data_IF_785879968244
#
_entry.id   IF_785879968244
#
_cell.length_a   1.000
_cell.length_b   1.000
_cell.length_c   1.000
_cell.angle_alpha   90.00
_cell.angle_beta   90.00
_cell.angle_gamma   90.00
#
_symmetry.space_group_name_H-M   'P 1'
#
loop_
_entity.id
_entity.type
_entity.pdbx_description
1 polymer ?
#
# COMPACT_ATOMS: atom_id res chain seq x y z
N UNK A 1 -52.97 -13.26 44.36
CA UNK A 1 -51.74 -12.85 43.80
C UNK A 1 -51.50 -13.86 42.64
N UNK A 2 -51.94 -12.98 41.53
CA UNK A 2 -51.76 -13.40 40.10
C UNK A 2 -50.17 -13.41 39.83
N UNK A 3 -49.83 -14.67 40.18
CA UNK A 3 -48.55 -14.92 38.87
C UNK A 3 -48.08 -14.58 37.77
N UNK A 4 -47.20 -13.67 37.33
CA UNK A 4 -46.95 -13.21 36.16
C UNK A 4 -45.88 -14.03 35.76
N UNK A 5 -46.14 -15.12 34.93
CA UNK A 5 -44.77 -16.45 34.43
C UNK A 5 -43.81 -15.35 33.04
N UNK A 6 -43.31 -14.05 33.32
CA UNK A 6 -42.63 -13.66 32.63
C UNK A 6 -41.53 -14.78 31.76
N UNK A 7 -42.27 -14.98 30.12
CA UNK A 7 -41.48 -16.43 29.48
C UNK A 7 -39.94 -15.39 28.87
N UNK A 8 -39.24 -15.78 29.60
CA UNK A 8 -37.50 -14.92 29.28
C UNK A 8 -37.82 -16.07 27.69
N UNK A 9 -37.60 -14.98 26.56
CA UNK A 9 -37.21 -15.28 25.53
C UNK A 9 -35.32 -15.81 24.93
N UNK A 10 -34.74 -17.11 25.64
CA UNK A 10 -33.22 -17.20 25.16
C UNK A 10 -33.40 -17.21 23.96
N UNK A 11 -32.87 -15.75 23.32
CA UNK A 11 -32.31 -15.76 22.09
C UNK A 11 -31.19 -16.58 21.72
N UNK A 12 -31.51 -17.65 20.78
CA UNK A 12 -30.28 -18.86 20.65
C UNK A 12 -29.41 -17.71 19.78
N UNK A 13 -28.02 -17.60 20.43
CA UNK A 13 -26.95 -17.23 19.57
C UNK A 13 -26.65 -17.12 18.20
N UNK A 14 -26.90 -16.32 17.53
CA UNK A 14 -27.39 -16.71 15.90
C UNK A 14 -26.04 -16.87 15.23
N UNK A 15 -25.04 -17.79 14.84
CA UNK A 15 -24.31 -18.43 14.48
C UNK A 15 -24.16 -17.67 13.09
N UNK A 16 -23.94 -16.27 13.13
CA UNK A 16 -23.46 -15.84 11.90
C UNK A 16 -22.39 -16.18 11.05
N UNK A 17 -22.79 -16.82 9.67
CA UNK A 17 -21.78 -17.64 9.08
C UNK A 17 -20.85 -17.14 8.71
N UNK A 18 -19.61 -17.59 9.44
CA UNK A 18 -18.12 -16.80 8.60
C UNK A 18 -18.11 -17.23 7.21
N UNK A 19 -17.94 -15.64 6.29
CA UNK A 19 -17.95 -15.97 5.42
C UNK A 19 -16.62 -15.50 5.03
N UNK A 20 -16.35 -16.60 4.86
CA UNK A 20 -14.83 -17.09 3.86
C UNK A 20 -14.32 -15.95 3.29
N UNK A 21 -12.52 -15.62 3.56
CA UNK A 21 -12.27 -14.77 2.69
C UNK A 21 -11.69 -15.53 1.46
N UNK A 22 -12.04 -14.48 0.40
CA UNK A 22 -11.70 -15.12 -0.83
C UNK A 22 -10.57 -14.32 -0.87
N UNK A 23 -9.37 -15.27 -1.25
CA UNK A 23 -8.16 -14.73 -1.64
C UNK A 23 -7.50 -13.84 -2.83
N UNK A 24 -7.85 -12.56 -3.27
CA UNK A 24 -7.37 -11.61 -4.38
C UNK A 24 -6.11 -11.76 -4.65
N UNK A 25 -5.22 -12.29 -3.99
CA UNK A 25 -3.88 -11.93 -4.46
C UNK A 25 -3.34 -12.79 -3.38
N UNK A 26 -2.36 -14.16 -3.82
CA UNK A 26 -1.95 -14.81 -3.06
C UNK A 26 -0.73 -14.15 -2.24
N UNK A 27 -0.24 -14.84 -1.21
CA UNK A 27 0.91 -14.60 -0.51
C UNK A 27 2.20 -15.30 -1.38
N UNK A 28 2.04 -15.85 -2.14
CA UNK A 28 3.04 -16.28 -3.31
C UNK A 28 2.90 -15.76 -4.56
N UNK A 29 2.19 -14.34 -4.51
CA UNK A 29 2.05 -14.20 -6.12
C UNK A 29 3.17 -13.63 -6.56
N UNK A 30 4.07 -13.10 -6.52
CA UNK A 30 5.58 -12.64 -7.02
C UNK A 30 6.00 -13.69 -7.81
N UNK A 31 5.41 -15.75 -7.29
CA UNK A 31 6.16 -17.02 -8.22
C UNK A 31 5.35 -17.12 -9.08
N UNK A 32 4.12 -16.15 -9.21
CA UNK A 32 3.60 -16.28 -10.60
C UNK A 32 2.83 -14.61 -11.09
N UNK A 33 4.37 -14.30 -11.34
CA UNK A 33 4.34 -12.77 -11.06
C UNK A 33 3.51 -12.37 -12.00
N UNK A 34 3.54 -12.42 -13.65
CA UNK A 34 3.22 -11.79 -14.36
C UNK A 34 1.32 -12.30 -14.43
N UNK A 35 0.73 -13.31 -13.23
CA UNK A 35 -0.53 -13.46 -13.35
C UNK A 35 -1.40 -12.25 -12.16
N UNK A 36 -0.40 -11.91 -11.70
CA UNK A 36 -1.04 -10.90 -10.32
C UNK A 36 -0.86 -9.21 -10.79
N UNK A 37 0.71 -9.45 -11.40
CA UNK A 37 1.33 -7.97 -11.24
C UNK A 37 1.94 -7.81 -12.92
N UNK A 38 2.00 -6.10 -12.65
CA UNK A 38 2.45 -5.31 -14.13
C UNK A 38 3.29 -4.70 -13.55
N UNK A 39 4.51 -4.65 -14.24
CA UNK A 39 5.90 -3.47 -14.42
C UNK A 39 4.74 -2.23 -14.48
N UNK A 40 6.15 -1.22 -13.48
CA UNK A 40 5.76 0.39 -13.31
C UNK A 40 4.54 0.90 -12.56
N UNK A 41 4.53 2.05 -12.61
CA UNK A 41 3.16 2.57 -12.20
C UNK A 41 2.03 2.31 -12.98
N UNK A 42 0.85 2.33 -12.80
CA UNK A 42 -0.65 2.76 -13.82
C UNK A 42 -0.42 3.50 -15.23
N UNK A 43 0.28 4.41 -14.28
CA UNK A 43 0.58 5.61 -15.70
C UNK A 43 1.86 5.53 -16.59
N UNK A 44 2.95 4.47 -16.25
CA UNK A 44 4.40 4.66 -16.91
C UNK A 44 5.20 4.54 -16.00
N UNK A 45 6.63 4.83 -16.27
CA UNK A 45 7.76 5.41 -15.53
C UNK A 45 8.22 5.91 -14.43
N UNK A 46 7.42 7.27 -14.47
CA UNK A 46 7.83 8.63 -14.05
C UNK A 46 7.05 8.56 -12.99
N UNK A 47 7.50 9.14 -11.81
CA UNK A 47 6.05 10.09 -11.03
C UNK A 47 6.93 11.56 -10.52
N UNK A 48 6.59 11.61 -8.82
CA UNK A 48 7.21 12.79 -8.70
C UNK A 48 8.14 13.13 -7.78
N UNK A 49 8.92 12.04 -8.08
CA UNK A 49 9.96 11.96 -8.05
C UNK A 49 11.15 11.66 -8.74
N UNK A 50 12.73 11.84 -8.62
CA UNK A 50 13.95 11.42 -9.36
C UNK A 50 14.24 10.07 -9.63
N UNK A 51 13.66 9.27 -10.00
CA UNK A 51 13.49 8.14 -10.07
C UNK A 51 12.72 7.72 -10.77
N UNK A 52 13.10 7.07 -12.25
CA UNK A 52 12.46 6.68 -13.53
C UNK A 52 12.69 4.78 -13.60
N UNK A 53 11.36 4.03 -13.53
CA UNK A 53 11.44 2.88 -13.21
C UNK A 53 11.50 2.64 -14.49
N UNK A 54 12.21 1.20 -14.55
CA UNK A 54 12.63 0.30 -15.35
C UNK A 54 12.53 -1.35 -15.13
N UNK A 55 12.35 -2.14 -16.00
CA UNK A 55 11.91 -3.86 -15.78
C UNK A 55 13.27 -4.12 -15.27
N UNK A 56 14.62 -4.09 -15.65
CA UNK A 56 15.78 -4.55 -15.62
C UNK A 56 15.77 -3.94 -13.91
N UNK A 57 15.22 -3.78 -13.42
CA UNK A 57 15.53 -3.12 -11.67
C UNK A 57 14.09 -3.83 -10.95
N UNK A 58 13.21 -4.23 -11.70
CA UNK A 58 12.47 -5.23 -11.12
C UNK A 58 12.97 -6.56 -10.92
N UNK A 59 13.48 -7.44 -9.90
CA UNK A 59 13.94 -8.59 -9.88
C UNK A 59 13.14 -9.51 -8.93
N UNK A 60 12.52 -11.00 -9.30
CA UNK A 60 11.47 -11.88 -8.64
C UNK A 60 12.41 -12.93 -8.58
N UNK A 61 12.57 -13.35 -7.49
CA UNK A 61 12.94 -14.50 -7.50
C UNK A 61 12.89 -15.29 -5.85
N UNK A 62 12.27 -16.36 -5.54
CA UNK A 62 12.13 -17.37 -4.31
C UNK A 62 10.73 -16.74 -3.76
N UNK A 63 9.77 -16.23 -4.61
CA UNK A 63 8.61 -15.47 -4.15
C UNK A 63 8.99 -14.05 -3.72
N UNK A 64 10.21 -13.28 -3.54
CA UNK A 64 10.35 -12.12 -3.62
C UNK A 64 10.62 -10.96 -4.74
N UNK A 65 10.03 -10.11 -4.33
CA UNK A 65 10.51 -9.05 -4.84
C UNK A 65 11.29 -8.22 -4.45
N UNK A 66 12.33 -7.50 -5.66
CA UNK A 66 13.11 -7.06 -5.15
C UNK A 66 13.50 -5.55 -6.51
N UNK A 67 12.73 -4.48 -5.70
CA UNK A 67 13.32 -3.49 -6.37
C UNK A 67 14.48 -2.85 -5.81
N UNK A 68 15.09 -2.30 -7.08
CA UNK A 68 16.52 -1.82 -6.82
C UNK A 68 16.97 -0.28 -6.99
N UNK A 69 17.40 0.50 -6.87
CA UNK A 69 17.53 2.13 -7.43
C UNK A 69 19.35 1.96 -7.33
N UNK A 70 19.40 3.01 -8.33
CA UNK A 70 20.92 2.54 -9.03
C UNK A 70 20.94 4.24 -9.62
N UNK A 71 21.94 5.01 -8.96
CA UNK A 71 22.03 6.61 -9.86
C UNK A 71 22.34 6.07 -10.93
N UNK A 72 21.97 6.80 -12.04
CA UNK A 72 22.14 6.91 -13.21
C UNK A 72 22.76 8.54 -14.20
N UNK A 73 23.64 8.40 -14.92
CA UNK A 73 24.09 9.65 -15.28
C UNK A 73 23.49 9.41 -16.99
N UNK A 74 23.08 11.06 -17.18
CA UNK A 74 22.76 10.94 -18.81
C UNK A 74 20.93 10.39 -19.23
N UNK A 75 20.39 10.34 -18.28
CA UNK A 75 18.67 10.41 -18.55
C UNK A 75 18.48 10.64 -19.57
N UNK A 76 17.28 9.99 -20.41
CA UNK A 76 16.69 10.27 -21.71
C UNK A 76 15.08 10.20 -21.49
N UNK A 77 14.04 10.82 -21.57
CA UNK A 77 14.40 12.42 -21.30
C UNK A 77 15.32 12.56 -20.03
N UNK A 78 15.62 13.59 -19.93
CA UNK A 78 16.61 14.24 -18.57
C UNK A 78 15.86 14.10 -17.21
N UNK A 79 14.17 14.61 -17.49
CA UNK A 79 13.64 15.50 -16.34
C UNK A 79 12.39 13.90 -16.23
N UNK A 80 11.85 13.56 -15.59
CA UNK A 80 10.70 12.75 -15.04
C UNK A 80 9.39 13.90 -16.08
N UNK A 81 8.50 12.67 -16.23
CA UNK A 81 7.31 12.89 -17.14
C UNK A 81 6.00 13.40 -16.70
N UNK A 82 6.25 13.10 -15.43
CA UNK A 82 5.42 13.72 -14.56
C UNK A 82 5.89 14.86 -13.53
N UNK A 83 4.59 15.36 -12.92
CA UNK A 83 4.31 16.70 -12.52
C UNK A 83 5.47 16.82 -10.87
N UNK A 84 6.25 17.37 -10.35
CA UNK A 84 6.73 18.56 -10.88
C UNK A 84 7.91 18.93 -11.89
N UNK A 85 7.58 16.97 -12.64
CA UNK A 85 8.90 17.24 -13.78
C UNK A 85 10.58 16.96 -13.12
N UNK A 86 10.51 16.53 -11.61
CA UNK A 86 12.21 16.69 -11.27
C UNK A 86 13.05 16.30 -12.00
N UNK A 87 14.56 16.56 -12.08
CA UNK A 87 15.55 15.82 -13.13
C UNK A 87 15.42 14.26 -12.27
N UNK A 88 15.57 13.52 -13.29
CA UNK A 88 15.85 12.12 -13.17
C UNK A 88 17.52 11.78 -12.55
N UNK A 89 17.59 10.83 -12.02
CA UNK A 89 18.90 10.55 -10.93
C UNK A 89 19.32 9.54 -10.79
N UNK A 90 18.10 8.48 -10.84
CA UNK A 90 17.90 7.23 -10.64
C UNK A 90 17.49 6.28 -11.75
N UNK A 91 18.04 5.30 -11.98
CA UNK A 91 16.90 4.34 -12.47
C UNK A 91 16.39 3.36 -10.99
N UNK A 92 15.22 2.95 -11.11
CA UNK A 92 14.83 2.25 -10.05
C UNK A 92 13.52 1.23 -10.79
N UNK A 93 12.64 0.77 -9.64
CA UNK A 93 11.83 -0.44 -9.93
C UNK A 93 10.24 -0.14 -9.59
N UNK A 94 8.77 -0.19 -10.17
CA UNK A 94 7.98 -0.15 -9.47
C UNK A 94 6.80 -1.01 -10.34
N UNK A 95 5.98 -1.63 -9.45
CA UNK A 95 5.75 -2.94 -9.83
C UNK A 95 3.95 -2.50 -9.56
N UNK A 96 2.49 -2.54 -10.23
CA UNK A 96 1.20 -2.86 -9.49
C UNK A 96 0.22 -3.54 -9.91
N UNK A 97 -0.23 -4.36 -8.96
CA UNK A 97 -1.53 -5.08 -9.20
C UNK A 97 -2.44 -5.09 -10.54
N UNK A 98 -2.42 -6.78 -10.84
CA UNK A 98 -3.90 -6.03 -11.89
C UNK A 98 -4.68 -6.13 -11.85
N UNK A 99 -5.14 -6.65 -10.32
CA UNK A 99 -6.48 -6.33 -9.64
C UNK A 99 -6.97 -5.36 -8.88
N UNK A 100 -7.72 -4.68 -9.26
CA UNK A 100 -7.73 -3.51 -8.26
C UNK A 100 -8.95 -3.62 -7.09
N UNK A 101 -8.50 -2.80 -6.15
CA UNK A 101 -9.31 -2.77 -4.35
C UNK A 101 -10.66 -2.12 -4.74
N UNK A 102 -11.58 -2.44 -4.17
CA UNK A 102 -13.12 -1.39 -4.03
C UNK A 102 -13.66 -2.05 -3.36
N UNK A 103 -13.59 -0.91 -2.07
CA UNK A 103 -14.28 -0.88 -0.93
C UNK A 103 -16.15 -0.87 -1.12
N UNK A 104 -16.92 -1.87 -0.68
CA UNK A 104 -18.26 -1.78 -0.51
C UNK A 104 -18.96 -1.82 0.16
N UNK A 105 -20.44 -1.46 0.41
CA UNK A 105 -21.14 -1.55 1.33
C UNK A 105 -21.13 -3.35 2.02
N UNK A 106 -21.01 -4.12 0.74
CA UNK A 106 -20.88 -5.60 0.81
C UNK A 106 -19.88 -6.05 1.21
N UNK A 107 -18.75 -5.77 1.02
CA UNK A 107 -17.49 -6.00 1.46
C UNK A 107 -16.85 -5.70 2.05
N UNK A 108 -15.59 -6.35 2.41
CA UNK A 108 -13.63 -5.67 3.06
C UNK A 108 -12.53 -6.25 2.67
N UNK A 109 -11.84 -5.54 2.41
CA UNK A 109 -10.54 -5.81 2.20
C UNK A 109 -9.11 -5.69 3.12
N UNK A 110 -8.34 -6.56 3.31
CA UNK A 110 -7.43 -6.73 3.64
C UNK A 110 -6.11 -6.81 2.81
N UNK A 111 -5.26 -6.07 3.21
CA UNK A 111 -3.79 -5.60 2.32
C UNK A 111 -3.05 -5.79 3.11
N UNK A 112 -1.84 -6.57 2.80
CA UNK A 112 -0.68 -6.35 3.96
C UNK A 112 0.28 -6.94 2.97
N UNK A 113 1.89 -6.88 3.79
CA UNK A 113 2.72 -7.68 2.99
C UNK A 113 4.11 -7.70 4.28
N UNK A 114 5.41 -8.28 4.03
CA UNK A 114 6.32 -8.15 4.25
C UNK A 114 7.34 -7.25 3.47
N UNK A 115 7.88 -6.83 4.07
CA UNK A 115 9.01 -5.21 3.73
C UNK A 115 10.00 -4.97 4.51
N UNK A 116 11.42 -5.39 3.42
CA UNK A 116 12.65 -4.77 4.02
C UNK A 116 13.05 -3.32 2.91
N UNK A 117 12.39 -2.58 3.79
CA UNK A 117 12.53 -0.92 3.22
C UNK A 117 13.47 -0.31 3.57
N UNK A 118 14.26 0.98 2.78
CA UNK A 118 15.73 1.37 2.90
C UNK A 118 15.32 2.76 3.47
N UNK A 119 15.69 3.43 4.79
CA UNK A 119 15.12 4.77 5.21
C UNK A 119 16.22 5.89 4.92
N UNK A 120 17.63 5.46 4.10
CA UNK A 120 18.26 6.66 3.94
C UNK A 120 18.00 7.78 3.93
N UNK A 121 18.54 9.10 4.01
CA UNK A 121 17.90 10.22 2.94
C UNK A 121 17.71 9.78 1.68
N UNK A 122 16.56 10.69 0.79
CA UNK A 122 16.59 10.38 -0.53
C UNK A 122 15.97 9.02 -1.08
N UNK A 123 15.90 7.96 0.00
CA UNK A 123 15.01 6.95 -0.69
C UNK A 123 13.45 7.35 -0.13
N UNK A 124 12.60 6.70 -1.10
CA UNK A 124 11.01 6.35 -0.89
C UNK A 124 10.34 5.68 -1.80
N UNK A 125 10.63 4.23 -1.00
CA UNK A 125 9.75 3.19 -0.96
C UNK A 125 8.45 3.26 -0.47
N UNK A 126 7.43 2.50 -1.09
CA UNK A 126 6.26 2.80 -0.91
C UNK A 126 5.47 1.52 -0.87
N UNK A 127 4.61 1.28 -0.48
CA UNK A 127 3.41 0.08 -0.64
C UNK A 127 2.05 0.55 -0.56
N UNK A 128 1.42 0.55 -1.45
CA UNK A 128 0.26 2.15 -1.20
C UNK A 128 -1.16 1.66 -2.58
N UNK A 129 -2.00 2.09 -1.68
CA UNK A 129 -3.12 2.65 -2.78
C UNK A 129 -3.69 3.58 -3.62
N UNK A 130 -4.19 3.71 -4.53
CA UNK A 130 -4.66 5.28 -4.97
C UNK A 130 -5.38 5.12 -6.30
N UNK A 131 -6.38 5.88 -6.41
CA UNK A 131 -7.51 5.64 -7.39
C UNK A 131 -7.15 5.27 -9.00
N UNK A 132 -7.86 4.50 -9.10
CA UNK A 132 -7.87 4.68 -10.95
C UNK A 132 -8.57 5.34 -11.22
N UNK A 133 -9.10 6.29 -11.13
CA UNK A 133 -9.66 7.34 -11.53
C UNK A 133 -10.03 8.45 -10.86
N UNK A 134 -8.78 10.19 -11.34
CA UNK A 134 -9.30 10.90 -10.52
C UNK A 134 -8.18 10.60 -9.60
N UNK A 135 -8.27 11.71 -8.28
CA UNK A 135 -7.37 11.98 -7.36
C UNK A 135 -7.77 12.43 -6.31
N UNK A 136 -8.13 12.33 -4.63
CA UNK A 136 -8.24 11.25 -4.00
C UNK A 136 -9.27 10.06 -4.51
N UNK A 137 -8.93 8.73 -3.91
CA UNK A 137 -8.23 8.14 -3.00
C UNK A 137 -6.94 8.03 -2.72
N UNK A 138 -6.46 7.88 -1.67
CA UNK A 138 -4.94 7.65 -1.79
C UNK A 138 -4.64 6.83 0.00
N UNK A 139 -4.11 5.63 0.07
CA UNK A 139 -4.08 5.28 1.30
C UNK A 139 -2.51 4.68 1.34
N UNK A 140 -1.37 5.01 2.09
CA UNK A 140 -0.71 4.82 2.25
C UNK A 140 -0.19 3.25 3.32
N UNK A 141 0.05 2.42 2.69
CA UNK A 141 0.10 1.41 4.08
C UNK A 141 1.43 1.41 4.68
N UNK A 142 2.43 1.40 3.86
CA UNK A 142 3.58 1.36 4.09
C UNK A 142 4.43 3.08 3.20
N UNK A 143 5.09 3.82 3.61
CA UNK A 143 5.93 4.58 3.22
C UNK A 143 7.14 5.30 3.70
N UNK A 144 7.96 5.21 3.47
CA UNK A 144 9.35 5.86 3.94
C UNK A 144 9.83 6.92 3.18
N UNK A 145 10.36 7.94 3.98
CA UNK A 145 10.29 9.44 3.48
C UNK A 145 11.79 9.70 4.08
N UNK A 146 13.02 9.21 3.69
CA UNK A 146 14.12 9.23 4.11
C UNK A 146 14.48 9.47 5.31
N UNK A 147 13.88 9.31 6.20
CA UNK A 147 13.92 8.80 7.90
C UNK A 147 13.47 7.43 8.49
N UNK A 148 13.67 7.35 9.06
CA UNK A 148 13.23 5.78 10.24
C UNK A 148 12.08 5.62 10.72
N UNK A 149 11.01 5.76 9.74
CA UNK A 149 9.90 5.93 10.20
C UNK A 149 8.69 5.16 8.87
N UNK A 150 7.82 4.58 8.93
CA UNK A 150 6.67 4.13 8.50
C UNK A 150 5.62 5.02 8.38
N UNK A 151 5.22 5.53 7.41
CA UNK A 151 4.13 7.04 7.40
C UNK A 151 3.17 6.06 6.94
N UNK A 152 2.07 5.97 8.09
CA UNK A 152 0.63 5.15 7.22
C UNK A 152 -0.05 6.45 7.08
N UNK A 153 -0.73 6.81 6.36
CA UNK A 153 -1.63 7.91 5.15
C UNK A 153 -2.92 7.94 5.03
N UNK A 154 -4.14 8.56 4.94
CA UNK A 154 -5.02 8.44 4.42
C UNK A 154 -5.33 10.15 3.84
N UNK A 155 -5.36 10.14 2.24
CA UNK A 155 -5.45 11.61 1.70
C UNK A 155 -6.75 11.02 1.40
N UNK A 156 -7.45 12.66 1.64
CA UNK A 156 -9.24 13.08 1.60
C UNK A 156 -8.88 14.11 0.65
N UNK A 157 -7.25 14.75 1.12
CA UNK A 157 -6.99 16.15 -0.34
C UNK A 157 -6.03 15.80 -0.45
N UNK A 158 -5.13 17.02 -1.04
CA UNK A 158 -3.59 16.99 -0.81
C UNK A 158 -3.60 17.86 0.76
N UNK A 159 -4.62 18.63 1.03
CA UNK A 159 -4.37 19.53 2.44
C UNK A 159 -4.84 18.36 3.45
N UNK A 160 -5.90 17.60 3.24
CA UNK A 160 -6.23 17.15 4.23
C UNK A 160 -5.79 15.84 4.16
N UNK A 161 -4.95 15.36 5.04
CA UNK A 161 -3.98 14.04 5.26
C UNK A 161 -4.19 13.57 6.94
N UNK A 162 -4.45 12.37 6.55
CA UNK A 162 -4.34 11.78 8.27
C UNK A 162 -2.85 11.52 7.78
N UNK A 163 -2.08 11.26 8.47
CA UNK A 163 -0.68 10.74 8.89
C UNK A 163 -0.20 10.13 10.37
N UNK A 164 0.03 8.99 10.49
CA UNK A 164 0.27 8.42 11.75
C UNK A 164 2.01 7.65 11.46
N UNK A 165 3.02 8.20 12.04
CA UNK A 165 4.50 7.61 11.90
C UNK A 165 4.81 6.57 12.69
N UNK A 166 5.07 5.64 12.77
CA UNK A 166 5.77 4.56 13.53
C UNK A 166 7.55 4.24 13.55
N UNK A 167 7.80 4.11 14.06
CA UNK A 167 9.78 4.08 14.06
C UNK A 167 9.92 2.29 13.53
N UNK A 168 10.45 2.51 12.49
CA UNK A 168 10.86 1.80 11.52
C UNK A 168 12.56 1.01 11.44
N UNK A 169 12.60 -0.16 12.33
CA UNK A 169 14.01 -0.57 12.06
C UNK A 169 14.77 -0.64 11.03
N UNK A 170 15.93 -0.19 11.10
CA UNK A 170 17.27 0.20 9.87
C UNK A 170 18.03 -0.84 10.03
N UNK A 171 17.69 -1.80 10.12
CA UNK A 171 18.81 -3.36 10.31
C UNK A 171 18.14 -4.18 8.73
N UNK A 172 17.24 -3.57 8.32
CA UNK A 172 16.94 -3.97 6.70
C UNK A 172 16.14 -5.31 7.06
N UNK A 173 15.97 -5.89 8.09
CA UNK A 173 14.78 -7.32 8.50
C UNK A 173 13.82 -7.09 7.91
N UNK A 174 12.84 -7.98 7.38
CA UNK A 174 11.37 -8.20 7.25
C UNK A 174 10.45 -7.65 8.69
N UNK A 175 10.05 -6.44 8.11
CA UNK A 175 8.56 -6.69 8.82
C UNK A 175 6.99 -6.20 8.48
N UNK A 176 6.16 -6.50 8.74
CA UNK A 176 4.91 -6.78 8.26
C UNK A 176 3.95 -5.26 8.52
N UNK A 177 3.33 -5.05 7.30
CA UNK A 177 2.33 -3.89 7.47
C UNK A 177 1.04 -4.24 6.88
N UNK A 178 -0.05 -3.83 7.00
CA UNK A 178 -1.60 -4.14 6.58
C UNK A 178 -2.09 -3.32 7.34
N UNK A 179 -3.17 -2.79 6.05
CA UNK A 179 -4.01 -2.45 6.22
C UNK A 179 -5.96 -3.15 6.45
N UNK A 180 -6.60 -2.45 6.86
CA UNK A 180 -7.83 -3.33 6.79
C UNK A 180 -9.00 -2.35 6.87
N UNK A 181 -9.38 -2.46 4.94
CA UNK A 181 -10.26 -1.24 4.61
C UNK A 181 -11.95 -2.26 4.84
N UNK A 182 -12.69 -1.04 5.48
CA UNK A 182 -14.07 -1.54 5.59
C UNK A 182 -15.16 -0.53 5.45
N UNK A 183 -16.13 -0.40 4.70
CA UNK A 183 -17.20 0.64 4.59
C UNK A 183 -17.64 1.53 6.00
N UNK A 184 -17.91 2.28 6.02
CA UNK A 184 -19.00 2.71 7.05
C UNK A 184 -19.96 2.72 7.14
N UNK A 185 -20.83 3.04 8.10
CA UNK A 185 -22.69 2.57 7.82
C UNK A 185 -23.33 3.61 7.62
N UNK A 186 -22.21 4.77 6.97
CA UNK A 186 -23.24 6.22 6.09
C UNK A 186 -22.87 5.49 4.72
N UNK A 187 -22.31 4.41 4.46
CA UNK A 187 -22.17 4.07 2.87
C UNK A 187 -21.62 4.86 1.71
N UNK A 188 -20.49 5.68 2.68
CA UNK A 188 -19.84 6.63 1.93
C UNK A 188 -18.78 6.57 2.22
N UNK A 189 -17.50 6.35 3.06
CA UNK A 189 -16.63 6.54 3.79
C UNK A 189 -16.35 4.85 3.99
N UNK A 190 -14.63 4.65 4.07
CA UNK A 190 -13.71 3.60 4.62
C UNK A 190 -12.99 4.02 5.21
N UNK A 191 -13.29 3.27 6.70
CA UNK A 191 -12.32 3.13 8.23
C UNK A 191 -11.63 1.86 7.98
N UNK A 192 -9.83 2.64 7.94
CA UNK A 192 -9.04 1.99 7.51
C UNK A 192 -7.89 1.69 8.40
N UNK A 193 -8.15 0.50 8.87
CA UNK A 193 -7.74 -0.30 10.15
C UNK A 193 -5.83 0.00 10.56
N UNK A 194 -4.80 0.36 10.40
CA UNK A 194 -3.30 -0.05 9.90
C UNK A 194 -2.93 -1.06 11.25
N UNK A 195 -1.85 -1.55 11.14
CA UNK A 195 -1.15 -2.16 11.82
C UNK A 195 0.21 -2.82 11.32
N UNK A 196 0.76 -2.79 12.43
CA UNK A 196 2.91 -3.27 11.94
C UNK A 196 3.13 -4.43 13.09
N UNK A 197 3.38 -5.53 12.22
CA UNK A 197 4.19 -6.59 12.91
C UNK A 197 2.73 -6.88 14.32
N UNK A 198 1.57 -7.77 12.95
CA UNK A 198 0.60 -8.14 13.81
C UNK A 198 -0.06 -6.89 14.77
N UNK A 199 0.58 -6.21 15.12
CA UNK A 199 0.02 -5.15 16.31
C UNK A 199 -0.88 -3.75 15.57
N UNK A 200 -2.12 -3.01 15.68
CA UNK A 200 -2.57 -2.41 15.93
C UNK A 200 -2.63 -1.34 15.97
N UNK A 201 -2.07 -0.30 15.36
CA UNK A 201 -1.63 1.03 15.20
C UNK A 201 -2.48 2.11 15.45
N UNK A 202 -3.29 2.32 14.49
CA UNK A 202 -4.33 3.40 14.17
C UNK A 202 -5.38 2.77 13.34
N UNK A 203 -6.65 3.61 13.65
CA UNK A 203 -7.52 3.57 12.97
C UNK A 203 -7.68 5.36 11.88
N UNK A 204 -7.92 5.00 10.71
CA UNK A 204 -7.94 6.32 9.71
C UNK A 204 -9.32 6.31 8.99
N UNK A 205 -9.24 7.48 8.74
CA UNK A 205 -10.84 6.82 7.42
C UNK A 205 -10.79 8.07 6.25
N UNK A 206 -11.18 7.49 4.91
CA UNK A 206 -11.12 7.82 3.35
C UNK A 206 -12.61 7.96 3.44
N UNK A 207 -12.51 9.63 3.16
CA UNK A 207 -13.47 10.38 3.06
C UNK A 207 -14.37 10.22 1.29
N UNK A 208 -15.45 9.72 1.51
CA UNK A 208 -16.00 9.13 -0.08
C UNK A 208 -15.40 7.73 -0.64
N UNK A 209 -14.41 7.47 0.51
CA UNK A 209 -13.40 6.17 -0.53
C UNK A 209 -14.59 4.94 -1.35
N UNK A 210 -15.78 4.74 -0.35
CA UNK A 210 -16.72 3.79 -1.01
C UNK A 210 -16.84 3.68 -2.50
N UNK A 211 -17.04 2.55 -2.79
CA UNK A 211 -16.97 2.00 -4.64
C UNK A 211 -16.16 3.00 -5.64
N UNK A 212 -14.77 3.50 -5.25
CA UNK A 212 -13.72 4.00 -5.71
C UNK A 212 -12.71 2.96 -5.51
N UNK A 213 -12.20 2.24 -7.26
CA UNK A 213 -11.15 1.39 -7.01
C UNK A 213 -10.40 1.94 -6.98
N UNK A 214 -9.17 1.53 -6.63
CA UNK A 214 -7.95 1.79 -6.17
C UNK A 214 -6.59 0.72 -7.03
N UNK A 215 -5.57 1.41 -7.71
CA UNK A 215 -4.55 0.54 -7.60
C UNK A 215 -3.73 0.18 -6.20
N UNK A 216 -3.31 -1.10 -6.37
CA UNK A 216 -2.39 -1.09 -5.31
C UNK A 216 -0.97 -1.65 -6.09
N UNK A 217 -0.16 -0.74 -5.39
CA UNK A 217 1.31 0.08 -6.10
C UNK A 217 2.24 -0.71 -5.05
N UNK A 218 3.52 -1.08 -5.57
CA UNK A 218 4.90 -1.35 -4.80
C UNK A 218 5.94 0.04 -5.74
N UNK A 219 6.55 0.73 -4.98
CA UNK A 219 7.76 1.15 -5.84
C UNK A 219 8.73 1.30 -4.63
N UNK A 220 10.12 1.43 -5.13
CA UNK A 220 10.97 2.19 -5.35
C UNK A 220 11.59 3.77 -5.99
N UNK A 221 10.64 4.71 -4.81
CA UNK A 221 10.75 5.87 -5.29
C UNK A 221 12.12 7.03 -4.94
N UNK A 222 12.86 7.73 -5.36
CA UNK A 222 13.73 8.20 -4.85
C UNK A 222 14.11 10.11 -4.87
N UNK A 223 14.33 10.14 -3.64
CA UNK A 223 14.45 11.94 -3.44
C UNK A 223 12.96 12.83 -3.78
N UNK A 224 12.39 13.69 -4.18
CA UNK A 224 11.10 13.96 -3.58
C UNK A 224 11.06 14.68 -2.83
N UNK A 225 10.22 13.84 -1.85
CA UNK A 225 9.43 14.33 -0.65
C UNK A 225 10.42 13.72 0.39
N UNK A 226 11.54 12.23 0.06
CA UNK A 226 12.45 11.94 0.96
C UNK A 226 13.03 12.47 1.24
N UNK A 227 13.60 13.92 0.55
CA UNK A 227 15.04 15.09 0.79
C UNK A 227 15.74 14.04 -0.66
N UNK A 228 16.89 15.09 -0.55
CA UNK A 228 17.92 15.24 -1.26
C UNK A 228 19.37 15.41 -0.71
N UNK A 229 20.64 14.90 -1.53
CA UNK A 229 21.03 14.26 -2.18
C UNK A 229 20.29 12.70 -1.79
N UNK A 230 20.11 11.78 -2.87
CA UNK A 230 20.18 10.08 -2.17
C UNK A 230 21.11 9.87 -2.19
N UNK A 231 20.89 8.09 -1.76
CA UNK A 231 21.98 7.25 -1.75
C UNK A 231 23.37 7.56 -3.07
N UNK A 232 24.51 7.59 -2.87
CA UNK A 232 25.49 7.27 -3.94
C UNK A 232 25.28 5.99 -4.82
N UNK A 233 24.88 4.52 -4.17
CA UNK A 233 25.03 3.48 -4.15
C UNK A 233 23.39 2.92 -4.37
N UNK A 234 23.90 1.27 -4.73
CA UNK A 234 22.67 0.47 -5.01
C UNK A 234 22.01 0.51 -3.77
N UNK A 235 20.53 1.06 -3.88
CA UNK A 235 19.52 1.06 -3.16
C UNK A 235 18.37 -0.09 -3.68
N UNK A 236 18.22 -1.16 -2.11
CA UNK A 236 17.33 -2.22 -2.16
C UNK A 236 16.54 -1.91 -1.53
N UNK A 237 14.70 -2.12 -1.88
CA UNK A 237 13.60 -2.55 -1.13
C UNK A 237 12.64 -3.70 -2.04
N UNK A 238 12.98 -4.63 -0.74
CA UNK A 238 12.46 -6.17 -0.91
C UNK A 238 10.78 -6.08 -0.45
N UNK A 239 10.16 -6.91 -1.16
CA UNK A 239 8.56 -7.12 -0.68
C UNK A 239 8.54 -8.94 -0.48
N UNK A 240 7.66 -9.74 0.27
CA UNK A 240 7.66 -10.86 0.35
C UNK A 240 6.19 -11.02 1.22
N UNK A 241 5.67 -12.16 0.82
CA UNK A 241 4.21 -12.84 1.44
C UNK A 241 3.15 -11.28 1.56
N UNK A 242 3.25 -10.33 -0.24
CA UNK A 242 2.21 -9.85 -0.29
C UNK A 242 1.20 -10.47 -0.50
N UNK A 243 -0.10 -9.90 0.23
CA UNK A 243 -1.69 -10.57 0.27
C UNK A 243 -2.63 -9.84 -0.18
N UNK A 244 -3.91 -10.02 -0.22
CA UNK A 244 -5.21 -9.39 -0.45
C UNK A 244 -5.95 -10.56 -0.29
N UNK A 245 -6.85 -10.38 0.64
CA UNK A 245 -8.12 -10.98 0.72
C UNK A 245 -9.39 -9.85 0.88
N UNK A 246 -10.61 -10.96 0.41
CA UNK A 246 -11.91 -9.87 0.41
C UNK A 246 -13.60 -10.68 1.46
N UNK A 247 -13.50 -10.50 2.06
CA UNK A 247 -14.93 -10.86 2.43
C UNK A 247 -15.94 -10.01 1.97
N UNK A 248 -17.01 -10.73 1.97
CA UNK A 248 -18.05 -10.50 1.83
C UNK A 248 -18.22 -10.36 -0.16
N UNK A 249 -18.96 -10.24 -0.17
CA UNK A 249 -19.71 -9.99 -2.02
C UNK A 249 -18.92 -8.88 -2.63
#
# INVERSE_FOLDING_TARGET
MKLFVVLACLAAPGTFPFVDAATVIPANSFSSFSTYWNNFYPWGTDHNGSGRMASANIIVASNTLSLIATPTSNPSPPTSTSNPKPAIHYASGAIHAKEHITVTAANAYTVSGEFSAPTAVGTWPAFWLTAVSGWPPEVDIGEWKGTADNWFNTFNTSSVVKSTLVDWPTDLSFHSVKAVLTAQSNNKDVKIDFYMDNKFIVTQYGSGFVGKAMYLIINLQMEGSSGSPGPSGRTVYKARNVQVTRTGN
#
